data_IF_415080900305
#
_entry.id   IF_415080900305
#
_cell.length_a   1.000
_cell.length_b   1.000
_cell.length_c   1.000
_cell.angle_alpha   90.00
_cell.angle_beta   90.00
_cell.angle_gamma   90.00
#
_symmetry.space_group_name_H-M   'P 1'
#
loop_
_entity.id
_entity.type
_entity.pdbx_description
1 polymer ?
#
# COMPACT_ATOMS: atom_id res chain seq x y z
N UNK A 1 12.14 8.57 3.97
CA UNK A 1 12.24 8.56 5.98
C UNK A 1 12.25 6.65 5.56
N UNK A 2 13.66 6.42 6.17
CA UNK A 2 14.48 4.80 6.04
C UNK A 2 12.67 3.83 6.70
N UNK A 3 12.39 2.69 5.64
CA UNK A 3 10.99 2.03 5.85
C UNK A 3 11.97 1.44 7.32
N UNK A 4 11.22 0.68 8.22
CA UNK A 4 11.12 0.12 9.62
C UNK A 4 10.43 -1.23 9.83
N UNK A 5 9.57 -1.82 8.75
CA UNK A 5 8.23 -3.03 8.88
C UNK A 5 7.89 -3.05 7.88
N UNK A 6 7.65 -4.26 7.53
CA UNK A 6 7.08 -4.82 6.73
C UNK A 6 5.92 -3.81 6.15
N UNK A 7 4.87 -4.29 4.96
CA UNK A 7 4.25 -3.56 4.58
C UNK A 7 4.34 -1.94 3.88
N UNK A 8 5.22 -1.27 4.34
CA UNK A 8 5.76 0.20 3.70
C UNK A 8 5.56 0.10 2.27
N UNK A 9 5.31 1.20 1.60
CA UNK A 9 5.86 1.07 0.22
C UNK A 9 6.52 1.80 0.30
N UNK A 10 7.86 1.79 -0.84
CA UNK A 10 9.11 2.15 -0.49
C UNK A 10 9.51 2.95 -1.96
N UNK A 11 10.39 3.56 -2.38
CA UNK A 11 11.15 3.51 -3.86
C UNK A 11 12.93 3.74 -3.32
N UNK A 12 13.67 3.82 -3.97
CA UNK A 12 14.74 4.25 -4.37
C UNK A 12 15.17 5.06 -4.19
N UNK A 13 15.68 6.31 -3.24
CA UNK A 13 16.12 7.72 -3.30
C UNK A 13 17.02 8.02 -4.49
N UNK A 14 17.56 6.96 -4.47
CA UNK A 14 18.62 6.76 -5.64
C UNK A 14 18.41 6.10 -6.64
N UNK A 15 17.53 6.15 -7.76
CA UNK A 15 17.60 4.83 -8.64
C UNK A 15 18.32 4.50 -9.52
N UNK A 16 18.52 2.69 -9.77
CA UNK A 16 19.52 2.54 -10.47
C UNK A 16 19.59 3.33 -12.03
N UNK A 17 20.34 3.46 -13.17
CA UNK A 17 20.03 4.34 -14.45
C UNK A 17 19.54 3.69 -15.55
N UNK A 18 18.98 2.70 -15.05
CA UNK A 18 17.96 1.29 -16.13
C UNK A 18 16.40 1.16 -14.88
N UNK A 19 16.49 1.86 -13.89
CA UNK A 19 15.49 1.81 -12.79
C UNK A 19 14.52 2.79 -13.76
N UNK A 20 12.78 2.69 -13.68
CA UNK A 20 12.00 3.65 -13.51
C UNK A 20 11.88 4.48 -12.19
N UNK A 21 12.43 5.50 -12.07
CA UNK A 21 12.73 6.24 -10.76
C UNK A 21 11.54 6.25 -9.92
N UNK A 22 9.84 6.13 -10.38
CA UNK A 22 8.27 5.79 -9.98
C UNK A 22 8.06 4.75 -9.78
N UNK A 23 9.12 3.87 -9.88
CA UNK A 23 8.90 2.44 -9.58
C UNK A 23 8.72 2.04 -8.22
N UNK A 24 7.53 1.42 -7.62
CA UNK A 24 7.06 1.45 -6.40
C UNK A 24 7.38 -0.35 -5.54
N UNK A 25 7.57 -0.30 -4.18
CA UNK A 25 7.89 -1.54 -4.34
C UNK A 25 7.08 -1.86 -2.93
N UNK A 26 6.79 -3.01 -1.93
CA UNK A 26 6.79 -3.33 -0.97
C UNK A 26 7.29 -3.97 -0.17
N UNK A 27 7.76 -3.07 0.88
CA UNK A 27 8.57 -4.06 2.01
C UNK A 27 8.29 -5.64 2.78
N UNK A 28 8.48 -6.54 2.23
CA UNK A 28 8.33 -7.53 2.69
C UNK A 28 8.93 -8.47 4.39
N UNK A 29 9.81 -7.95 4.40
CA UNK A 29 10.74 -8.26 5.67
C UNK A 29 11.70 -7.16 5.67
N UNK A 30 11.94 -6.55 7.13
CA UNK A 30 13.33 -5.17 7.42
C UNK A 30 14.00 -6.42 8.19
N UNK A 31 15.71 -6.75 8.07
CA UNK A 31 16.80 -7.09 8.46
C UNK A 31 17.37 -6.18 9.18
N UNK A 32 18.00 -5.68 10.53
CA UNK A 32 18.03 -4.61 10.88
C UNK A 32 19.61 -4.87 11.76
N UNK A 33 20.13 -5.81 11.35
CA UNK A 33 21.21 -6.09 11.71
C UNK A 33 22.07 -5.18 11.63
N UNK A 34 23.72 -5.59 11.69
CA UNK A 34 24.91 -5.25 11.07
C UNK A 34 25.10 -4.88 10.18
N UNK A 35 24.61 -5.04 9.08
CA UNK A 35 23.93 -4.44 7.48
C UNK A 35 22.91 -4.43 6.81
N UNK A 36 21.84 -3.42 7.70
CA UNK A 36 20.90 -3.43 7.41
C UNK A 36 19.58 -3.63 5.72
N UNK A 37 19.19 -4.53 5.55
CA UNK A 37 18.49 -4.51 4.75
C UNK A 37 16.64 -4.86 4.67
N UNK A 38 16.47 -5.09 3.62
CA UNK A 38 15.00 -4.87 3.32
C UNK A 38 14.62 -6.22 2.03
N UNK A 39 13.90 -6.78 1.99
CA UNK A 39 13.04 -7.71 1.50
C UNK A 39 11.80 -7.00 0.69
N UNK A 40 12.22 -6.63 -0.29
CA UNK A 40 11.32 -5.85 -1.47
C UNK A 40 10.54 -6.54 -2.72
N UNK A 41 9.50 -6.05 -2.84
CA UNK A 41 8.92 -6.50 -4.03
C UNK A 41 8.03 -5.69 -4.99
N UNK A 42 8.49 -5.81 -5.84
CA UNK A 42 8.11 -4.70 -7.43
C UNK A 42 6.54 -4.73 -7.39
N UNK A 43 5.68 -3.47 -7.14
CA UNK A 43 4.54 -3.52 -7.17
C UNK A 43 4.12 -2.92 -8.74
N UNK A 44 2.98 -3.20 -9.43
CA UNK A 44 2.57 -2.80 -10.95
C UNK A 44 3.72 -3.71 -11.84
N UNK A 45 3.95 -4.58 -11.59
CA UNK A 45 4.83 -5.15 -13.14
C UNK A 45 4.10 -5.92 -14.09
N UNK A 46 2.64 -6.26 -13.50
CA UNK A 46 1.97 -6.96 -14.38
C UNK A 46 2.56 -8.79 -14.15
N UNK A 47 3.89 -9.10 -13.59
CA UNK A 47 3.81 -10.75 -13.41
C UNK A 47 3.19 -10.74 -12.34
N UNK A 48 2.45 -12.00 -12.28
CA UNK A 48 1.92 -13.20 -11.62
C UNK A 48 2.45 -13.47 -10.25
N UNK A 49 3.99 -13.72 -10.39
CA UNK A 49 4.96 -13.76 -9.39
C UNK A 49 5.90 -12.97 -9.43
N UNK A 50 5.99 -11.55 -9.25
CA UNK A 50 7.16 -10.66 -8.81
C UNK A 50 8.32 -11.20 -8.32
N UNK A 51 9.94 -10.67 -8.68
CA UNK A 51 10.81 -11.40 -8.12
C UNK A 51 10.80 -10.56 -6.64
N UNK A 52 11.56 -11.46 -5.53
CA UNK A 52 11.65 -10.47 -4.22
C UNK A 52 13.51 -10.25 -4.55
N UNK A 53 13.87 -8.72 -3.99
CA UNK A 53 14.94 -8.48 -3.77
C UNK A 53 15.34 -8.14 -2.54
N UNK A 54 17.07 -8.49 -2.41
CA UNK A 54 17.35 -8.07 -0.63
C UNK A 54 18.01 -6.63 -1.27
N UNK A 55 17.84 -5.72 -0.77
CA UNK A 55 19.02 -3.87 -0.72
C UNK A 55 18.78 -3.51 0.14
N UNK A 56 19.90 -2.42 -0.08
CA UNK A 56 20.34 -1.84 1.73
C UNK A 56 18.81 -1.11 1.68
N UNK A 57 18.48 -0.96 2.98
CA UNK A 57 17.65 -0.28 4.14
C UNK A 57 17.59 1.07 3.55
N UNK A 58 19.37 2.05 3.71
CA UNK A 58 19.28 3.48 3.56
C UNK A 58 18.80 3.60 2.14
N UNK A 59 18.90 2.76 1.05
CA UNK A 59 18.71 3.25 -0.56
C UNK A 59 17.51 3.29 -0.82
N UNK A 60 16.52 3.12 0.41
CA UNK A 60 14.96 2.66 0.52
C UNK A 60 14.16 4.47 0.80
N UNK A 61 13.22 4.94 0.46
CA UNK A 61 12.43 5.60 1.11
C UNK A 61 11.05 5.65 1.04
N UNK A 62 10.36 5.56 2.23
CA UNK A 62 8.65 5.55 2.41
C UNK A 62 8.06 6.38 1.72
N UNK A 63 7.59 5.95 0.51
CA UNK A 63 6.59 6.84 -0.02
C UNK A 63 4.92 7.32 0.61
N UNK A 64 5.21 8.80 0.65
CA UNK A 64 3.46 9.12 0.73
C UNK A 64 2.28 8.96 -0.54
N UNK A 65 1.38 8.33 -0.45
CA UNK A 65 0.52 8.39 -1.16
C UNK A 65 -1.01 9.08 -0.97
N UNK A 66 -1.22 9.69 -2.24
CA UNK A 66 -2.21 10.56 -2.15
C UNK A 66 -3.38 9.75 -2.54
N UNK A 67 -4.37 9.66 -1.24
CA UNK A 67 -5.38 9.05 -1.38
C UNK A 67 -6.62 9.91 -2.04
N UNK A 68 -6.33 11.23 -2.24
CA UNK A 68 -7.68 11.70 -3.02
C UNK A 68 -7.66 10.79 -4.31
N UNK A 69 -6.89 10.61 -5.03
CA UNK A 69 -7.36 9.82 -6.19
C UNK A 69 -7.91 8.59 -6.34
N UNK A 70 -8.49 8.34 -5.31
CA UNK A 70 -9.33 7.33 -4.83
C UNK A 70 -10.74 7.78 -5.18
N UNK A 71 -11.01 8.92 -5.00
CA UNK A 71 -12.40 9.17 -5.40
C UNK A 71 -12.70 9.54 -6.13
N UNK A 72 -14.02 8.26 -6.23
CA UNK A 72 -14.41 8.49 -7.48
C UNK A 72 -14.23 6.49 -8.31
N UNK A 73 -13.28 5.98 -7.43
CA UNK A 73 -12.82 4.80 -7.90
C UNK A 73 -13.78 3.82 -7.18
N UNK A 74 -14.53 2.52 -7.36
CA UNK A 74 -14.69 1.21 -7.32
C UNK A 74 -13.86 0.91 -6.28
N UNK A 75 -14.22 0.80 -4.98
CA UNK A 75 -13.16 -0.05 -4.13
C UNK A 75 -13.56 -1.12 -2.93
N UNK A 76 -12.77 -2.04 -2.23
CA UNK A 76 -14.06 -2.65 -1.64
C UNK A 76 -13.12 -2.57 0.19
N UNK A 77 -14.11 -2.09 1.41
CA UNK A 77 -13.59 -2.06 2.56
C UNK A 77 -14.52 -2.60 3.38
N UNK A 78 -13.09 -2.90 4.80
CA UNK A 78 -13.55 -3.59 6.01
C UNK A 78 -14.37 -2.39 6.62
N UNK A 79 -15.56 -2.68 7.21
CA UNK A 79 -16.13 -1.81 8.02
C UNK A 79 -16.16 -2.16 9.47
N UNK A 80 -15.95 -1.56 10.18
CA UNK A 80 -16.38 -1.97 11.91
C UNK A 80 -16.39 -2.94 12.61
N UNK A 81 -17.72 -3.41 11.90
CA UNK A 81 -18.22 -4.80 12.18
C UNK A 81 -17.30 -5.72 11.52
N UNK A 82 -16.36 -5.50 10.67
CA UNK A 82 -15.83 -6.60 9.96
C UNK A 82 -16.52 -7.52 8.47
N UNK A 83 -16.99 -6.30 8.32
CA UNK A 83 -18.25 -7.11 6.98
C UNK A 83 -17.29 -6.03 5.85
N UNK A 84 -17.32 -7.16 4.52
CA UNK A 84 -16.86 -6.11 3.50
C UNK A 84 -18.11 -5.67 2.51
N UNK A 85 -17.63 -4.61 1.92
CA UNK A 85 -18.76 -3.85 1.47
C UNK A 85 -18.02 -3.35 -0.13
N UNK A 86 -18.68 -3.18 -1.15
CA UNK A 86 -17.60 -2.55 -2.00
C UNK A 86 -18.53 -1.39 -2.75
N UNK A 87 -18.13 -0.41 -3.48
CA UNK A 87 -18.33 0.83 -3.57
C UNK A 87 -17.38 1.78 -4.19
N UNK A 88 -18.14 3.03 -4.47
CA UNK A 88 -17.68 4.14 -5.22
C UNK A 88 -17.25 5.31 -3.75
N UNK A 89 -15.79 5.37 -4.01
CA UNK A 89 -15.67 6.30 -3.09
C UNK A 89 -15.89 7.71 -3.18
N UNK A 90 -16.32 8.18 -2.00
CA UNK A 90 -17.09 9.52 -2.00
C UNK A 90 -16.37 10.63 -1.03
N UNK A 91 -15.51 10.26 -0.38
CA UNK A 91 -14.83 10.71 0.79
C UNK A 91 -13.08 9.62 1.43
N UNK A 92 -12.19 10.69 1.44
CA UNK A 92 -11.29 10.55 2.20
C UNK A 92 -11.02 10.98 3.11
N UNK A 93 -10.41 10.25 4.52
CA UNK A 93 -10.49 10.90 5.46
C UNK A 93 -8.87 12.01 5.79
N UNK A 94 -7.77 11.24 5.34
CA UNK A 94 -6.19 11.78 4.88
C UNK A 94 -5.93 11.68 3.64
N UNK A 95 -6.12 13.40 3.32
CA UNK A 95 -5.51 13.24 2.06
C UNK A 95 -4.10 12.64 1.72
N UNK A 96 -2.96 12.41 2.29
CA UNK A 96 -1.71 12.08 2.43
C UNK A 96 -1.55 10.97 3.00
N UNK A 97 -1.50 9.47 2.80
CA UNK A 97 -0.69 8.93 4.06
C UNK A 97 0.41 7.79 3.55
N UNK A 98 1.15 7.50 4.76
CA UNK A 98 1.68 6.48 4.46
C UNK A 98 1.76 4.77 4.75
N UNK A 99 1.33 4.22 3.04
CA UNK A 99 0.49 3.56 2.88
C UNK A 99 0.93 2.49 3.59
N UNK A 100 0.29 1.56 4.54
CA UNK A 100 1.06 0.32 5.38
C UNK A 100 -0.03 -0.96 5.02
N UNK A 101 0.44 -2.16 4.21
CA UNK A 101 -0.07 -3.31 4.69
C UNK A 101 0.06 -4.29 5.14
N UNK A 102 -0.84 -4.61 5.58
CA UNK A 102 -0.65 -5.96 6.60
C UNK A 102 -2.01 -7.28 5.76
N UNK A 103 -0.98 -8.44 6.00
CA UNK A 103 -1.53 -9.75 4.84
C UNK A 103 -3.17 -10.31 6.42
N UNK A 104 -4.02 -10.16 5.89
CA UNK A 104 -5.58 -10.09 6.36
C UNK A 104 -6.08 -11.66 5.40
N UNK A 105 -5.68 -12.73 5.86
CA UNK A 105 -6.50 -13.93 5.61
C UNK A 105 -6.30 -13.66 3.86
N UNK A 106 -7.35 -13.85 2.97
CA UNK A 106 -7.28 -13.44 2.09
C UNK A 106 -6.76 -12.49 1.23
N UNK A 107 -7.06 -11.51 1.80
CA UNK A 107 -7.28 -10.25 1.10
C UNK A 107 -5.63 -8.93 2.18
N UNK A 108 -5.42 -7.95 1.44
CA UNK A 108 -4.80 -7.76 2.19
C UNK A 108 -5.55 -5.96 2.80
N UNK A 109 -5.34 -5.94 4.10
CA UNK A 109 -5.98 -5.14 4.55
C UNK A 109 -4.92 -3.59 4.43
N UNK A 110 -5.36 -2.40 4.40
CA UNK A 110 -4.40 -1.29 4.35
C UNK A 110 -5.23 0.01 5.71
N UNK A 111 -3.76 0.61 5.80
CA UNK A 111 -4.43 2.27 7.10
C UNK A 111 -5.20 2.92 6.18
N UNK A 112 -6.01 2.84 4.99
CA UNK A 112 -6.44 3.97 4.24
C UNK A 112 -7.74 3.65 4.55
N UNK A 113 -8.45 4.79 5.50
CA UNK A 113 -9.78 5.05 5.85
C UNK A 113 -10.35 5.89 4.94
N UNK A 114 -11.47 5.22 4.23
CA UNK A 114 -12.52 5.74 3.20
C UNK A 114 -13.91 6.00 3.72
N UNK A 115 -14.80 6.52 3.20
CA UNK A 115 -16.21 6.81 2.93
C UNK A 115 -16.64 6.12 1.27
N UNK A 116 -17.24 5.24 1.39
CA UNK A 116 -17.90 4.65 0.47
C UNK A 116 -18.93 4.79 -0.11
N UNK A 117 -19.72 4.93 -1.17
CA UNK A 117 -21.55 4.55 -1.67
C UNK A 117 -21.35 3.40 -2.42
N UNK A 118 -22.43 2.67 -1.69
CA UNK A 118 -22.70 1.11 -2.11
C UNK A 118 -23.79 1.36 -3.44
N UNK A 119 -23.79 -0.14 -3.96
CA UNK A 119 -25.22 0.06 -5.15
C UNK A 119 -26.57 0.71 -4.92
N UNK A 120 -26.94 0.44 -3.71
CA UNK A 120 -27.88 1.03 -3.24
C UNK A 120 -27.89 2.32 -2.93
N UNK A 121 -26.91 3.01 -2.91
CA UNK A 121 -26.97 4.76 -2.51
C UNK A 121 -26.72 5.00 -0.68
N UNK A 122 -26.15 3.60 -0.16
CA UNK A 122 -25.73 3.88 1.38
C UNK A 122 -24.12 4.29 1.51
N UNK A 123 -24.34 4.92 2.06
CA UNK A 123 -22.66 5.20 2.72
C UNK A 123 -22.41 4.76 4.09
N UNK A 124 -20.73 3.78 3.53
CA UNK A 124 -20.18 2.61 4.60
C UNK A 124 -18.99 3.43 4.63
N UNK A 125 -18.60 3.69 6.10
CA UNK A 125 -17.21 3.74 6.06
C UNK A 125 -16.55 2.62 7.10
N UNK A 126 -14.91 2.71 6.32
CA UNK A 126 -13.98 1.39 6.51
C UNK A 126 -12.54 1.32 6.48
N UNK A 127 -11.48 0.81 6.49
CA UNK A 127 -10.26 0.29 5.97
C UNK A 127 -10.21 -0.40 4.29
N UNK A 128 -9.63 0.44 3.65
CA UNK A 128 -9.10 -0.03 2.06
C UNK A 128 -8.87 -1.36 1.99
N UNK A 129 -9.81 -2.36 1.44
CA UNK A 129 -8.99 -3.88 1.01
C UNK A 129 -8.45 -4.12 -0.32
N UNK A 130 -7.11 -4.76 -0.38
CA UNK A 130 -6.89 -4.68 -1.68
C UNK A 130 -6.66 -6.24 -1.74
N UNK A 131 -7.50 -7.00 -2.69
CA UNK A 131 -7.31 -8.59 -3.37
C UNK A 131 -7.02 -8.59 -4.85
#
# INVERSE_FOLDING_TARGET
MIPNKAGQVVKFHSPYPDEDPNQLYVVLEVFDHERPRADIQALNTGLSFPPVNSVNLDDLEIVEVETKDLIGHQVTISTSDSSKVTGKVVQVRESKILLDMTKGGSDVATNVYLTIRDYNGIEHTGTLLVG
#
